data_IF_112876104873
#
_entry.id   IF_112876104873
#
_cell.length_a   1.000
_cell.length_b   1.000
_cell.length_c   1.000
_cell.angle_alpha   90.00
_cell.angle_beta   90.00
_cell.angle_gamma   90.00
#
_symmetry.space_group_name_H-M   'P 1'
#
loop_
_entity.id
_entity.type
_entity.pdbx_description
1 polymer ?
#
# COMPACT_ATOMS: atom_id res chain seq x y z
N UNK A 1 17.59 -17.07 -42.90
CA UNK A 1 18.06 -17.21 -41.50
C UNK A 1 16.56 -17.02 -41.37
N UNK A 2 15.62 -17.91 -40.53
CA UNK A 2 14.62 -17.03 -39.43
C UNK A 2 15.06 -17.01 -37.67
N UNK A 3 15.06 -15.98 -37.17
CA UNK A 3 15.26 -15.53 -36.37
C UNK A 3 14.36 -16.56 -35.47
N UNK A 4 14.25 -17.18 -34.33
CA UNK A 4 13.51 -17.71 -33.96
C UNK A 4 13.21 -16.67 -32.58
N UNK A 5 12.89 -15.83 -32.39
CA UNK A 5 12.03 -15.15 -31.01
C UNK A 5 11.81 -16.19 -29.94
N UNK A 6 12.43 -16.20 -29.19
CA UNK A 6 12.11 -17.27 -27.83
C UNK A 6 11.67 -16.30 -27.19
N UNK A 7 10.34 -16.16 -26.68
CA UNK A 7 9.61 -15.60 -25.60
C UNK A 7 9.41 -16.46 -24.58
N UNK A 8 10.63 -15.71 -23.60
CA UNK A 8 10.67 -16.36 -22.64
C UNK A 8 9.05 -16.59 -21.58
N UNK A 9 8.83 -17.37 -20.90
CA UNK A 9 7.50 -17.67 -20.50
C UNK A 9 7.78 -16.97 -19.62
N UNK A 10 6.46 -16.29 -19.20
CA UNK A 10 6.43 -15.46 -18.27
C UNK A 10 6.33 -16.56 -16.61
N UNK A 11 7.19 -16.25 -15.45
CA UNK A 11 6.91 -17.42 -15.01
C UNK A 11 6.12 -17.46 -14.08
N UNK A 12 5.12 -18.66 -14.20
CA UNK A 12 3.71 -18.81 -13.79
C UNK A 12 3.99 -18.14 -11.52
N UNK A 13 3.35 -17.41 -11.64
CA UNK A 13 2.86 -17.08 -10.06
C UNK A 13 2.69 -18.42 -9.02
N UNK A 14 3.53 -18.39 -7.74
CA UNK A 14 3.94 -19.28 -7.15
C UNK A 14 2.48 -19.43 -6.22
N UNK A 15 2.14 -17.92 -5.93
CA UNK A 15 0.66 -17.93 -4.85
C UNK A 15 -0.39 -17.13 -5.39
N UNK A 16 -0.40 -16.69 -6.32
CA UNK A 16 -1.64 -16.22 -7.18
C UNK A 16 -1.02 -13.96 -6.77
N UNK A 17 -0.68 -13.97 -5.80
CA UNK A 17 -0.46 -12.98 -4.94
C UNK A 17 1.00 -12.32 -4.85
N UNK A 18 1.55 -12.85 -5.69
CA UNK A 18 3.27 -12.92 -5.33
C UNK A 18 4.00 -11.20 -5.82
N UNK A 19 2.55 -10.68 -6.56
CA UNK A 19 2.77 -8.76 -6.82
C UNK A 19 2.92 -8.16 -5.69
N UNK A 20 1.70 -8.77 -4.86
CA UNK A 20 1.11 -8.49 -3.44
C UNK A 20 1.76 -8.59 -2.72
N UNK A 21 2.70 -9.35 -2.35
CA UNK A 21 3.70 -9.81 -1.10
C UNK A 21 4.48 -9.03 -1.79
N UNK A 22 5.24 -8.84 -2.39
CA UNK A 22 6.61 -8.27 -2.99
C UNK A 22 6.23 -6.62 -2.71
N UNK A 23 4.78 -6.04 -2.96
CA UNK A 23 4.74 -4.71 -2.85
C UNK A 23 4.86 -4.54 -1.28
N UNK A 24 4.37 -5.04 -0.23
CA UNK A 24 4.02 -5.64 1.08
C UNK A 24 5.41 -5.15 1.74
N UNK A 25 6.19 -6.30 0.97
CA UNK A 25 7.63 -6.69 1.70
C UNK A 25 8.66 -5.35 1.22
N UNK A 26 8.01 -4.50 0.10
CA UNK A 26 9.47 -3.37 0.07
C UNK A 26 8.33 -2.22 0.77
N UNK A 27 7.46 -2.11 0.93
CA UNK A 27 6.91 -1.09 2.06
C UNK A 27 7.55 -0.98 3.52
N UNK A 28 6.95 -2.72 4.14
CA UNK A 28 7.47 -3.04 5.06
C UNK A 28 9.37 -2.77 5.39
N UNK A 29 9.81 -2.69 4.69
CA UNK A 29 11.34 -2.75 4.34
C UNK A 29 11.45 -1.57 4.05
N UNK A 30 11.24 -0.29 3.61
CA UNK A 30 10.80 1.22 3.79
C UNK A 30 10.68 1.53 5.24
N UNK A 31 9.53 1.36 5.51
CA UNK A 31 8.91 1.34 7.09
C UNK A 31 10.28 1.33 8.07
N UNK A 32 10.70 -0.01 8.04
CA UNK A 32 11.79 -0.43 8.63
C UNK A 32 12.66 0.62 8.60
N UNK A 33 13.87 0.62 7.55
CA UNK A 33 14.43 1.55 7.34
C UNK A 33 14.45 3.08 7.98
N UNK A 34 13.25 3.44 8.00
CA UNK A 34 12.56 4.88 8.26
C UNK A 34 12.69 4.90 10.07
N UNK A 35 12.78 3.52 10.35
CA UNK A 35 12.11 3.56 12.11
C UNK A 35 13.30 3.51 12.75
N UNK A 36 14.45 3.73 11.85
CA UNK A 36 16.26 3.30 13.03
C UNK A 36 16.14 4.86 12.56
N UNK A 37 17.54 5.27 14.02
CA UNK A 37 17.91 6.25 13.84
C UNK A 37 18.71 6.93 13.08
N UNK A 38 19.04 7.86 12.47
CA UNK A 38 19.86 8.68 11.22
C UNK A 38 20.48 7.81 10.89
N UNK A 39 21.61 7.49 11.90
CA UNK A 39 23.00 7.07 11.65
C UNK A 39 22.75 5.52 11.15
N UNK A 40 21.85 5.34 11.38
CA UNK A 40 21.28 4.16 10.85
C UNK A 40 20.40 3.21 9.75
N UNK A 41 20.11 4.79 8.71
CA UNK A 41 19.35 4.13 7.60
C UNK A 41 20.13 4.27 6.81
N UNK A 42 20.06 2.88 6.17
CA UNK A 42 20.64 2.54 4.78
C UNK A 42 19.92 3.39 3.80
N UNK A 43 19.99 4.59 3.71
CA UNK A 43 19.29 5.98 2.82
C UNK A 43 19.42 5.24 1.11
N UNK A 44 20.42 4.66 1.36
CA UNK A 44 20.52 4.70 -0.35
C UNK A 44 19.68 3.49 -1.12
N UNK A 45 19.62 2.37 -0.03
CA UNK A 45 18.95 1.40 -0.34
C UNK A 45 17.85 1.45 0.05
N UNK A 46 17.24 2.73 0.84
CA UNK A 46 15.48 2.96 0.77
C UNK A 46 15.00 3.39 -0.47
N UNK A 47 16.03 4.65 -1.00
CA UNK A 47 15.76 5.23 -2.18
C UNK A 47 15.35 4.47 -3.31
N UNK A 48 16.57 3.20 -3.35
CA UNK A 48 15.84 2.38 -4.65
C UNK A 48 15.36 1.45 -4.50
N UNK A 49 15.09 1.12 -2.98
CA UNK A 49 13.47 0.45 -2.74
C UNK A 49 12.05 1.40 -3.17
N UNK A 50 12.37 2.69 -3.01
CA UNK A 50 11.45 3.76 -3.31
C UNK A 50 11.50 4.06 -5.20
N UNK A 51 12.11 3.82 -5.69
CA UNK A 51 12.72 3.75 -7.05
C UNK A 51 11.65 2.37 -7.62
N UNK A 52 12.35 1.42 -7.24
CA UNK A 52 11.30 0.55 -7.41
C UNK A 52 10.34 -0.25 -7.34
N UNK A 53 9.17 0.85 -5.49
CA UNK A 53 7.96 0.99 -6.01
C UNK A 53 7.47 1.83 -6.68
N UNK A 54 8.07 2.53 -7.34
CA UNK A 54 7.02 3.29 -8.14
C UNK A 54 7.30 3.03 -9.83
N UNK A 55 7.66 2.34 -10.09
CA UNK A 55 8.33 1.88 -11.46
C UNK A 55 7.43 0.34 -11.35
N UNK A 56 6.88 -0.06 -10.58
CA UNK A 56 6.30 -1.14 -10.77
C UNK A 56 5.25 -0.82 -11.58
N UNK A 57 4.71 -2.03 -12.23
CA UNK A 57 3.03 -1.85 -12.94
C UNK A 57 2.36 -2.30 -11.96
N UNK A 58 2.20 -2.05 -10.74
CA UNK A 58 1.15 -2.43 -9.55
C UNK A 58 -0.01 -1.11 -9.62
N UNK A 59 -1.57 -1.76 -9.35
CA UNK A 59 -2.55 -0.75 -9.31
C UNK A 59 -2.66 0.13 -8.22
N UNK A 60 -2.32 1.59 -8.43
CA UNK A 60 -2.03 2.17 -7.57
C UNK A 60 -3.45 2.41 -6.35
N UNK A 61 -4.21 1.83 -6.34
CA UNK A 61 -5.23 2.28 -5.75
C UNK A 61 -5.58 0.65 -4.27
N UNK A 62 -4.46 -0.19 -4.74
CA UNK A 62 -3.90 -1.40 -4.28
C UNK A 62 -2.47 -0.62 -3.70
N UNK A 63 -1.54 -0.36 -4.03
CA UNK A 63 -0.70 0.58 -3.49
C UNK A 63 -1.17 0.99 -2.40
N UNK A 64 -1.98 2.20 -2.78
CA UNK A 64 -2.61 2.96 -1.49
C UNK A 64 -3.00 2.31 -0.05
N UNK A 65 -3.99 0.96 -0.63
CA UNK A 65 -4.10 0.26 0.32
C UNK A 65 -3.34 -0.53 1.37
N UNK A 66 -2.39 -1.09 0.43
CA UNK A 66 -1.33 -1.69 1.21
C UNK A 66 -0.13 -0.76 2.04
N UNK A 67 -0.36 0.28 1.46
CA UNK A 67 0.73 1.80 2.28
C UNK A 67 -0.31 1.82 3.46
N UNK A 68 -1.66 1.87 3.31
CA UNK A 68 -2.38 2.06 4.63
C UNK A 68 -2.16 0.82 5.66
N UNK A 69 -2.55 0.09 4.95
CA UNK A 69 -1.96 -1.38 6.21
C UNK A 69 -1.07 -1.42 7.12
N UNK A 70 0.44 -1.08 6.13
CA UNK A 70 1.36 -1.05 6.79
C UNK A 70 1.88 0.17 8.14
N UNK A 71 1.32 1.52 7.15
CA UNK A 71 1.20 2.52 8.73
C UNK A 71 0.37 2.10 9.55
N UNK A 72 -1.10 1.49 9.86
CA UNK A 72 -1.56 1.03 10.56
C UNK A 72 -1.01 0.14 11.53
N UNK A 73 -0.43 -1.24 10.49
CA UNK A 73 0.39 -2.19 11.73
C UNK A 73 1.47 -1.86 12.14
N UNK A 74 2.17 -0.97 11.38
CA UNK A 74 3.49 -0.24 11.79
C UNK A 74 2.92 1.08 13.39
N UNK A 75 2.11 1.41 13.06
CA UNK A 75 1.85 2.58 13.94
C UNK A 75 2.56 3.79 13.53
N UNK A 76 2.74 3.87 12.74
CA UNK A 76 3.81 4.38 11.61
C UNK A 76 3.56 5.05 10.57
N UNK A 77 3.66 6.69 10.03
CA UNK A 77 3.41 7.24 8.80
C UNK A 77 4.83 6.63 8.08
N UNK A 78 4.82 6.03 6.55
CA UNK A 78 5.96 5.85 5.77
C UNK A 78 5.99 6.60 4.55
N UNK A 79 6.76 7.29 4.41
CA UNK A 79 7.76 8.00 3.90
C UNK A 79 7.82 7.27 2.10
N UNK A 80 6.98 6.97 1.33
CA UNK A 80 7.47 6.64 -0.29
C UNK A 80 8.14 7.62 -1.09
N UNK A 81 7.90 8.62 -1.11
CA UNK A 81 8.91 9.90 -1.57
C UNK A 81 9.56 10.35 -0.91
N UNK A 82 10.93 10.11 -0.04
CA UNK A 82 11.88 10.51 0.34
C UNK A 82 12.94 11.33 -0.45
N UNK A 83 12.47 12.53 -0.69
CA UNK A 83 13.64 13.68 -1.86
C UNK A 83 12.68 14.59 -1.73
N UNK A 84 13.89 15.51 -2.18
CA UNK A 84 13.72 16.78 -2.49
C UNK A 84 12.90 16.63 -3.75
N UNK A 85 12.05 17.67 -3.85
CA UNK A 85 10.93 18.17 -4.85
C UNK A 85 9.43 17.22 -5.05
N UNK A 86 9.50 16.32 -3.91
CA UNK A 86 8.52 15.05 -3.89
C UNK A 86 7.19 15.45 -3.23
N UNK A 87 7.00 16.83 -2.61
CA UNK A 87 6.16 17.41 -1.97
C UNK A 87 4.77 17.08 -2.35
N UNK A 88 4.82 17.26 -4.04
CA UNK A 88 3.51 16.99 -4.11
C UNK A 88 2.52 15.51 -4.31
N UNK A 89 3.56 14.53 -4.45
CA UNK A 89 3.50 13.41 -4.36
C UNK A 89 3.22 12.87 -2.98
N UNK A 90 3.80 12.92 -2.22
CA UNK A 90 4.16 13.20 -0.70
C UNK A 90 2.45 13.62 -0.39
N UNK A 91 1.94 14.66 -0.87
CA UNK A 91 0.56 15.49 -0.57
C UNK A 91 -0.55 14.44 -1.05
N UNK A 92 -0.49 14.07 -2.40
CA UNK A 92 -1.08 13.77 -3.14
C UNK A 92 -1.41 11.85 -2.65
N UNK A 93 -0.48 11.58 -2.33
CA UNK A 93 -0.80 9.78 -1.87
C UNK A 93 -1.47 9.99 -0.51
N UNK A 94 -1.01 10.31 0.22
CA UNK A 94 -1.27 11.59 1.85
C UNK A 94 -2.94 11.61 1.28
N UNK A 95 -3.69 12.60 0.29
CA UNK A 95 -5.06 12.67 0.59
C UNK A 95 -5.61 11.94 -0.32
N UNK A 96 -5.26 10.87 -0.95
CA UNK A 96 -5.40 9.79 -0.93
C UNK A 96 -6.06 8.38 -0.63
N UNK A 97 -5.33 8.24 0.86
CA UNK A 97 -5.16 6.95 1.75
C UNK A 97 -6.06 8.14 3.13
N UNK A 98 -6.15 9.07 3.21
CA UNK A 98 -6.94 9.83 4.01
C UNK A 98 -8.30 9.77 3.52
N UNK A 99 -8.82 9.91 2.01
CA UNK A 99 -10.22 9.56 1.27
C UNK A 99 -10.52 8.71 1.33
N UNK A 100 -9.63 7.74 0.83
CA UNK A 100 -10.46 6.23 0.72
C UNK A 100 -10.63 5.61 2.80
N UNK A 101 -9.75 6.34 3.35
CA UNK A 101 -9.73 5.92 5.05
C UNK A 101 -11.22 6.81 5.47
N UNK A 102 -11.64 7.69 5.26
CA UNK A 102 -12.69 8.25 5.30
C UNK A 102 -13.97 7.77 4.58
N UNK A 103 -14.03 7.17 3.51
CA UNK A 103 -15.02 6.16 2.96
C UNK A 103 -15.22 5.04 3.82
N UNK A 104 -14.33 4.11 3.76
CA UNK A 104 -14.36 3.35 4.80
C UNK A 104 -15.14 2.88 5.95
N UNK A 105 -14.83 4.28 6.71
CA UNK A 105 -15.15 4.53 8.10
C UNK A 105 -16.76 4.78 8.18
N UNK A 106 -17.26 6.03 6.71
CA UNK A 106 -18.33 5.96 6.54
C UNK A 106 -19.34 4.46 6.49
N UNK A 107 -19.01 3.61 5.37
CA UNK A 107 -19.64 2.50 5.02
C UNK A 107 -19.19 1.75 6.15
N UNK A 108 -18.45 1.90 7.16
CA UNK A 108 -18.63 1.07 8.67
C UNK A 108 -19.82 1.67 8.89
N UNK A 109 -19.76 2.63 9.41
CA UNK A 109 -21.37 3.64 10.27
C UNK A 109 -22.22 3.46 9.96
N UNK A 110 -22.42 3.40 8.30
CA UNK A 110 -23.79 3.04 7.98
C UNK A 110 -24.35 1.28 7.79
N UNK A 111 -23.18 0.62 7.83
CA UNK A 111 -23.18 -0.84 8.26
C UNK A 111 -23.57 -0.81 9.65
N UNK A 112 -23.34 -0.41 10.40
CA UNK A 112 -23.75 -1.00 12.26
C UNK A 112 -24.72 0.14 12.55
N UNK A 113 -25.19 1.12 11.48
CA UNK A 113 -26.73 1.22 11.85
C UNK A 113 -27.48 0.85 11.24
N UNK A 114 -27.09 0.49 10.17
CA UNK A 114 -28.22 -1.06 9.57
C UNK A 114 -28.48 -2.14 10.44
N UNK A 115 -27.26 -2.27 11.38
CA UNK A 115 -27.00 -3.68 11.88
C UNK A 115 -28.23 -3.37 12.76
N UNK A 116 -28.07 -2.02 13.92
CA UNK A 116 -28.82 -1.57 14.92
C UNK A 116 -30.57 -1.33 14.55
N UNK A 117 -30.67 -1.47 13.40
CA UNK A 117 -32.07 -1.02 13.40
C UNK A 117 -32.82 -2.43 12.71
N UNK A 118 -31.83 -3.49 12.08
CA UNK A 118 -32.27 -4.53 12.12
C UNK A 118 -32.43 -5.17 13.21
N UNK A 119 -31.22 -5.42 14.50
CA UNK A 119 -31.90 -6.24 15.85
C UNK A 119 -33.07 -5.07 16.29
N UNK A 120 -33.22 -3.93 16.32
CA UNK A 120 -34.45 -3.27 16.94
C UNK A 120 -35.54 -3.85 16.56
N UNK A 121 -35.67 -3.72 15.19
CA UNK A 121 -37.06 -4.28 14.33
C UNK A 121 -37.14 -5.78 14.95
N UNK A 122 -35.96 -6.88 15.32
CA UNK A 122 -36.56 -8.24 15.86
C UNK A 122 -36.84 -7.87 17.01
N UNK A 123 -36.31 -7.03 18.08
CA UNK A 123 -37.08 -7.08 19.31
C UNK A 123 -38.24 -6.74 19.71
N UNK A 124 -38.98 -6.64 18.82
CA UNK A 124 -40.16 -5.83 18.81
C UNK A 124 -41.63 -6.65 17.95
N UNK A 125 -41.25 -7.83 18.42
CA UNK A 125 -42.36 -9.14 18.02
C UNK A 125 -42.45 -9.95 19.07
#
# INVERSE_FOLDING_TARGET
MKSSVKTTPVAASVTGRDGYIVVKALIYAIARIQSLPEDRQEYSDMLDMCTVLHDLDFPQSMLDMIHSDVEHHMQREVDLYPGEGMEAERKATRARIDAERARIDAMKSDHAEALRCFNESDEAV
#
